data_IF_235643174644
#
_entry.id   IF_235643174644
#
_cell.length_a   1.000
_cell.length_b   1.000
_cell.length_c   1.000
_cell.angle_alpha   90.00
_cell.angle_beta   90.00
_cell.angle_gamma   90.00
#
_symmetry.space_group_name_H-M   'P 1'
#
loop_
_entity.id
_entity.type
_entity.pdbx_description
1 polymer ?
#
# COMPACT_ATOMS: atom_id res chain seq x y z
N UNK A 1 17.56 2.60 4.79
CA UNK A 1 16.56 2.06 5.94
C UNK A 1 15.52 1.17 4.90
N UNK A 2 15.00 0.26 5.14
CA UNK A 2 13.72 -0.60 4.37
C UNK A 2 12.62 0.33 4.37
N UNK A 3 12.05 1.45 5.00
CA UNK A 3 11.17 2.24 4.42
C UNK A 3 10.99 3.02 2.96
N UNK A 4 12.32 3.28 2.74
CA UNK A 4 12.37 3.57 1.38
C UNK A 4 12.37 2.95 0.15
N UNK A 5 12.46 1.46 0.31
CA UNK A 5 11.80 0.17 0.20
C UNK A 5 10.71 0.34 0.10
N UNK A 6 9.73 0.30 1.25
CA UNK A 6 8.29 -0.10 1.59
C UNK A 6 7.82 1.33 0.92
N UNK A 7 8.07 1.98 0.33
CA UNK A 7 7.81 3.69 0.32
C UNK A 7 7.72 3.59 -1.18
N UNK A 8 8.67 2.96 -1.91
CA UNK A 8 9.02 2.68 -3.14
C UNK A 8 8.09 2.21 -4.10
N UNK A 9 7.99 0.94 -3.32
CA UNK A 9 6.56 -0.13 -3.52
C UNK A 9 5.32 0.50 -3.37
N UNK A 10 5.05 0.93 -2.41
CA UNK A 10 3.47 1.57 -2.03
C UNK A 10 3.47 2.72 -2.51
N UNK A 11 4.24 3.80 -3.37
CA UNK A 11 3.91 4.80 -4.35
C UNK A 11 3.20 4.18 -5.51
N UNK A 12 3.18 3.51 -5.99
CA UNK A 12 2.37 3.18 -7.07
C UNK A 12 0.87 2.56 -6.94
N UNK A 13 0.97 2.43 -5.17
CA UNK A 13 -0.97 2.67 -4.98
C UNK A 13 -1.30 3.87 -5.31
N UNK A 14 -0.56 4.87 -5.19
CA UNK A 14 -1.11 6.44 -5.58
C UNK A 14 -2.34 6.44 -6.87
N UNK A 15 -1.99 5.52 -7.94
CA UNK A 15 -2.48 5.98 -9.27
C UNK A 15 -3.71 4.74 -8.97
N UNK A 16 -3.65 4.01 -7.87
CA UNK A 16 -4.64 3.30 -8.29
C UNK A 16 -6.22 3.50 -7.59
N UNK A 17 -7.47 3.61 -8.71
CA UNK A 17 -8.38 3.78 -8.71
C UNK A 17 -9.89 2.99 -8.14
N UNK A 18 -9.63 1.99 -8.05
CA UNK A 18 -10.53 0.98 -7.73
C UNK A 18 -10.09 0.36 -6.60
N UNK A 19 -11.21 -0.77 -6.24
CA UNK A 19 -10.87 -1.90 -5.00
C UNK A 19 -9.53 -3.14 -5.87
N UNK A 20 -10.45 -3.29 -7.49
CA UNK A 20 -9.18 -4.27 -7.68
C UNK A 20 -8.17 -3.80 -8.09
N UNK A 21 -7.51 -3.03 -8.66
CA UNK A 21 -6.21 -2.03 -9.16
C UNK A 21 -5.42 -2.22 -7.94
N UNK A 22 -6.40 -1.96 -6.54
CA UNK A 22 -5.36 -1.97 -5.41
C UNK A 22 -4.83 -3.49 -5.11
N UNK A 23 -6.24 -4.45 -5.36
CA UNK A 23 -5.78 -6.03 -4.91
C UNK A 23 -4.23 -6.21 -5.96
N UNK A 24 -4.37 -5.99 -7.35
CA UNK A 24 -3.41 -6.76 -8.57
C UNK A 24 -2.33 -5.69 -7.88
N UNK A 25 -1.81 -4.15 -7.29
CA UNK A 25 -0.96 -3.80 -7.36
C UNK A 25 -0.06 -4.46 -5.90
N UNK A 26 -1.14 -4.81 -5.18
CA UNK A 26 -0.31 -5.44 -3.94
C UNK A 26 -0.19 -6.76 -4.15
N UNK A 27 -0.45 -8.07 -4.84
CA UNK A 27 -0.50 -9.05 -5.62
C UNK A 27 0.98 -9.13 -6.22
N UNK A 28 1.09 -7.95 -7.02
CA UNK A 28 2.50 -7.69 -7.30
C UNK A 28 3.61 -7.24 -6.41
N UNK A 29 3.16 -5.76 -5.76
CA UNK A 29 4.22 -5.14 -4.74
C UNK A 29 4.32 -6.41 -3.49
N UNK A 30 3.76 -7.02 -2.82
CA UNK A 30 4.22 -8.25 -2.01
C UNK A 30 5.06 -9.22 -2.09
N UNK A 31 5.17 -9.96 -3.12
CA UNK A 31 6.07 -10.90 -3.11
C UNK A 31 7.30 -10.19 -3.57
N UNK A 32 7.67 -9.13 -4.14
CA UNK A 32 8.84 -8.38 -3.92
C UNK A 32 9.48 -7.43 -2.62
N UNK A 33 8.56 -6.96 -1.97
CA UNK A 33 8.58 -6.94 -0.45
C UNK A 33 9.36 -7.58 0.20
N UNK A 34 8.66 -9.25 -0.13
CA UNK A 34 9.18 -10.82 0.83
C UNK A 34 10.23 -10.86 0.24
N UNK A 35 10.75 -10.53 -1.28
CA UNK A 35 12.23 -11.12 -1.94
C UNK A 35 13.12 -9.99 -0.85
N UNK A 36 13.06 -8.89 -0.89
CA UNK A 36 13.85 -8.08 -0.12
C UNK A 36 13.74 -8.06 1.33
N UNK A 37 13.47 -9.52 1.61
CA UNK A 37 13.70 -9.31 3.27
C UNK A 37 12.76 -8.35 3.72
N UNK A 38 11.68 -7.71 3.32
CA UNK A 38 10.23 -6.85 4.05
C UNK A 38 9.38 -8.03 4.42
N UNK A 39 8.84 -8.11 5.72
CA UNK A 39 7.61 -8.97 5.96
C UNK A 39 6.79 -7.98 6.23
N UNK A 40 5.14 -8.60 5.50
CA UNK A 40 4.39 -7.89 6.17
C UNK A 40 3.82 -6.88 7.05
N UNK A 41 4.44 -7.84 8.49
CA UNK A 41 4.19 -6.55 9.85
C UNK A 41 4.98 -5.71 9.72
N UNK A 42 6.29 -5.57 9.12
CA UNK A 42 7.00 -4.11 8.60
C UNK A 42 6.20 -3.53 7.90
N UNK A 43 5.58 -3.85 6.50
CA UNK A 43 4.83 -3.34 5.91
C UNK A 43 3.57 -2.18 7.06
N UNK A 44 3.41 -3.05 7.53
CA UNK A 44 1.86 -2.57 8.42
C UNK A 44 2.60 -1.34 9.52
N UNK A 45 3.50 -1.94 9.87
CA UNK A 45 4.81 -0.75 10.82
C UNK A 45 4.76 0.59 9.97
N UNK A 46 4.96 0.37 9.13
CA UNK A 46 5.44 1.76 8.12
C UNK A 46 3.84 2.78 7.92
N UNK A 47 2.70 1.75 7.44
CA UNK A 47 1.31 2.62 7.81
C UNK A 47 0.71 2.92 9.17
N UNK A 48 1.63 2.52 10.21
CA UNK A 48 1.09 2.75 11.59
C UNK A 48 2.28 3.97 12.02
N UNK A 49 2.99 4.15 11.12
CA UNK A 49 4.29 5.30 11.18
C UNK A 49 3.75 6.63 10.53
N UNK A 50 3.18 6.37 9.02
CA UNK A 50 3.05 7.53 8.49
C UNK A 50 1.49 7.65 8.20
N UNK A 51 0.55 6.71 8.32
CA UNK A 51 -1.14 6.67 8.72
C UNK A 51 -1.33 7.49 7.09
N UNK A 52 -1.71 8.24 6.72
CA UNK A 52 -2.53 8.48 5.78
C UNK A 52 -1.52 8.64 4.69
N UNK A 53 0.05 9.15 5.10
CA UNK A 53 1.17 9.48 3.95
C UNK A 53 1.78 8.56 3.59
N UNK A 54 1.70 6.76 4.01
CA UNK A 54 1.87 5.89 3.89
C UNK A 54 1.67 5.65 2.26
N UNK A 55 0.22 6.27 1.74
CA UNK A 55 0.71 6.28 -0.02
C UNK A 55 0.80 7.83 -0.41
N UNK A 56 1.49 7.82 -1.48
CA UNK A 56 1.35 9.70 -1.77
C UNK A 56 -0.39 9.50 -2.59
N UNK A 57 -0.51 10.71 -2.51
CA UNK A 57 -1.41 11.39 -2.97
C UNK A 57 -1.84 11.12 -4.37
N UNK A 58 -2.76 10.50 -5.10
CA UNK A 58 -2.80 10.96 -6.33
C UNK A 58 -3.15 12.44 -6.74
N UNK A 59 -2.93 12.96 -7.97
CA UNK A 59 -3.06 13.89 -8.29
C UNK A 59 -3.82 13.94 -9.13
N UNK A 60 -4.61 13.29 -9.53
CA UNK A 60 -5.69 12.58 -10.74
C UNK A 60 -6.93 13.15 -10.05
N UNK A 61 -7.16 14.07 -10.41
CA UNK A 61 -9.07 14.57 -9.74
C UNK A 61 -9.84 14.22 -9.80
N UNK A 62 -9.86 12.95 -10.95
CA UNK A 62 -10.88 11.90 -11.55
C UNK A 62 -11.14 10.66 -10.24
N UNK A 63 -9.83 10.43 -8.84
CA UNK A 63 -9.83 9.62 -8.42
C UNK A 63 -10.99 8.96 -7.73
N UNK A 64 -11.48 7.99 -7.66
CA UNK A 64 -12.76 7.32 -6.83
C UNK A 64 -12.76 7.88 -6.04
N UNK A 65 -11.86 7.28 -4.91
CA UNK A 65 -11.20 6.90 -4.21
C UNK A 65 -10.62 7.79 -2.78
N UNK A 66 -11.04 8.41 -1.78
CA UNK A 66 -10.75 9.60 -1.15
C UNK A 66 -9.83 9.07 -0.80
N UNK A 67 -8.08 9.54 -0.55
CA UNK A 67 -6.58 9.47 -0.35
C UNK A 67 -6.53 8.82 1.47
N UNK A 68 -7.31 9.21 2.39
CA UNK A 68 -7.47 8.82 3.43
C UNK A 68 -8.28 7.39 3.40
N UNK A 69 -9.17 7.40 2.25
CA UNK A 69 -9.88 5.97 2.62
C UNK A 69 -8.91 5.25 1.74
N UNK A 70 -7.93 5.36 1.06
CA UNK A 70 -7.17 4.14 0.01
C UNK A 70 -6.08 4.00 1.26
N UNK A 71 -5.62 4.30 2.18
CA UNK A 71 -4.42 4.58 2.44
C UNK A 71 -5.26 3.38 3.70
N UNK A 72 -6.83 3.45 4.23
CA UNK A 72 -7.08 2.40 5.35
C UNK A 72 -7.49 1.01 4.39
N UNK A 73 -8.08 1.12 3.23
CA UNK A 73 -8.61 0.08 2.60
C UNK A 73 -7.34 -0.90 1.73
N UNK A 74 -6.02 -0.18 1.72
CA UNK A 74 -4.58 -0.89 1.43
C UNK A 74 -4.23 -1.70 2.76
N UNK A 75 -4.40 -1.04 4.20
CA UNK A 75 -4.10 -1.88 5.13
C UNK A 75 -5.03 -2.76 5.37
N UNK A 76 -6.47 -2.69 5.34
CA UNK A 76 -7.40 -3.68 5.44
C UNK A 76 -6.90 -4.84 4.41
N UNK A 77 -6.46 -4.73 2.91
CA UNK A 77 -6.00 -5.84 2.38
C UNK A 77 -4.97 -6.45 2.62
N UNK A 78 -4.11 -5.94 3.05
CA UNK A 78 -2.59 -6.02 3.70
C UNK A 78 -3.16 -7.12 5.19
N UNK A 79 -4.17 -6.65 5.86
CA UNK A 79 -4.46 -7.39 6.92
C UNK A 79 -4.87 -9.06 6.76
N UNK A 80 -5.85 -8.65 5.45
CA UNK A 80 -6.62 -9.91 5.21
C UNK A 80 -5.76 -10.86 4.45
N UNK A 81 -4.64 -10.58 3.66
CA UNK A 81 -3.52 -11.54 2.83
C UNK A 81 -2.48 -11.60 3.61
N UNK A 82 -2.30 -11.63 5.59
CA UNK A 82 -1.61 -11.90 6.56
C UNK A 82 -2.53 -12.87 7.38
N UNK A 83 -3.66 -13.24 7.42
CA UNK A 83 -4.54 -14.10 8.08
C UNK A 83 -4.91 -15.46 7.12
N UNK A 84 -4.06 -15.30 5.64
CA UNK A 84 -5.04 -16.33 4.77
C UNK A 84 -2.62 -16.56 4.30
#
# INVERSE_FOLDING_TARGET
>A
MKDNIIKSYLSKLSDANSNEEIDKILDEVIPKLKANGISLPQVMMYFKMYGDDAIPKSQDHRNSISNSNKAQIVLQKLLAKLKN
#
